data_IF_569654162630
#
_entry.id   IF_569654162630
#
_cell.length_a   1.000
_cell.length_b   1.000
_cell.length_c   1.000
_cell.angle_alpha   90.00
_cell.angle_beta   90.00
_cell.angle_gamma   90.00
#
_symmetry.space_group_name_H-M   'P 1'
#
loop_
_entity.id
_entity.type
_entity.pdbx_description
1 polymer ?
#
# COMPACT_ATOMS: atom_id res chain seq x y z
N UNK A 1 -17.17 3.57 2.27
CA UNK A 1 -17.89 3.20 3.33
C UNK A 1 -18.49 3.76 4.31
N UNK A 2 -19.79 3.62 4.69
CA UNK A 2 -20.61 4.45 5.78
C UNK A 2 -21.10 3.64 7.06
N UNK A 3 -20.85 3.52 7.92
CA UNK A 3 -21.79 2.62 9.00
C UNK A 3 -21.34 1.54 8.95
N UNK A 4 -20.54 0.85 8.60
CA UNK A 4 -20.18 -0.74 8.53
C UNK A 4 -19.69 -1.36 9.60
N UNK A 5 -19.60 -2.53 9.84
CA UNK A 5 -19.04 -3.01 11.43
C UNK A 5 -18.59 -4.53 11.01
N UNK A 6 -17.20 -4.30 11.23
CA UNK A 6 -16.56 -5.52 10.56
C UNK A 6 -16.18 -6.36 12.09
N UNK A 7 -17.05 -7.25 12.52
CA UNK A 7 -16.68 -7.91 13.52
C UNK A 7 -17.43 -9.33 13.83
N UNK A 8 -16.49 -10.48 14.48
CA UNK A 8 -17.16 -11.94 14.70
C UNK A 8 -18.46 -11.85 14.90
N UNK A 9 -18.89 -12.66 14.98
CA UNK A 9 -20.49 -12.74 14.77
C UNK A 9 -21.12 -12.88 16.28
N UNK A 10 -22.02 -11.81 16.75
CA UNK A 10 -22.33 -11.81 18.35
C UNK A 10 -22.99 -13.08 18.62
N UNK A 11 -22.54 -13.68 19.62
CA UNK A 11 -23.08 -15.10 20.13
C UNK A 11 -21.96 -16.37 19.57
N UNK A 12 -21.36 -15.75 19.11
CA UNK A 12 -20.26 -16.78 18.50
C UNK A 12 -19.05 -16.73 19.56
N UNK A 13 -18.35 -18.11 19.42
CA UNK A 13 -16.94 -18.46 20.07
C UNK A 13 -15.68 -17.92 19.16
N UNK A 14 -16.34 -17.03 17.79
CA UNK A 14 -15.01 -16.95 17.12
C UNK A 14 -14.26 -15.73 17.55
N UNK A 15 -12.72 -15.85 17.57
CA UNK A 15 -11.79 -14.36 18.10
C UNK A 15 -12.22 -13.71 17.09
N UNK A 16 -12.08 -14.06 15.49
CA UNK A 16 -11.61 -13.01 14.79
C UNK A 16 -12.96 -13.16 14.03
N UNK A 17 -12.76 -12.07 12.66
CA UNK A 17 -13.55 -11.62 11.55
C UNK A 17 -13.15 -12.13 10.32
N UNK A 18 -11.60 -11.73 10.71
CA UNK A 18 -11.15 -11.86 9.43
C UNK A 18 -10.11 -12.58 9.86
N UNK A 19 -9.17 -13.36 8.47
CA UNK A 19 -7.98 -13.81 8.91
C UNK A 19 -6.91 -13.19 8.22
N UNK A 20 -7.04 -12.30 7.63
CA UNK A 20 -6.23 -11.20 6.98
C UNK A 20 -6.78 -10.14 7.11
N UNK A 21 -6.58 -9.35 6.24
CA UNK A 21 -7.01 -7.57 5.92
C UNK A 21 -8.68 -7.97 6.07
N UNK A 22 -9.09 -6.35 6.63
CA UNK A 22 -10.82 -6.63 6.71
C UNK A 22 -11.04 -5.35 5.47
N UNK A 23 -10.39 -4.57 5.31
CA UNK A 23 -9.99 -4.16 3.83
C UNK A 23 -8.78 -4.16 3.20
N UNK A 24 -8.95 -4.43 1.93
CA UNK A 24 -7.86 -4.39 1.19
C UNK A 24 -7.60 -3.21 0.19
N UNK A 25 -7.33 -2.11 -0.32
CA UNK A 25 -7.34 -1.36 -1.41
C UNK A 25 -6.05 -1.53 -1.76
N UNK A 26 -6.02 -2.02 -3.13
CA UNK A 26 -4.54 -2.16 -4.08
C UNK A 26 -4.44 -1.94 -5.39
N UNK A 27 -3.93 -0.78 -5.86
CA UNK A 27 -3.74 -0.18 -6.81
C UNK A 27 -5.63 0.42 -7.45
N UNK A 28 -6.17 1.30 -6.21
CA UNK A 28 -7.11 1.84 -6.47
C UNK A 28 -7.16 3.17 -7.36
N UNK A 29 -7.86 4.18 -7.93
CA UNK A 29 -7.96 5.41 -8.11
C UNK A 29 -9.33 6.41 -7.30
N UNK A 30 -9.29 7.83 -7.46
CA UNK A 30 -10.28 8.29 -6.97
C UNK A 30 -10.12 8.45 -5.51
N UNK A 31 -11.63 8.65 -4.73
CA UNK A 31 -11.25 8.69 -3.48
C UNK A 31 -12.01 7.24 -2.67
N UNK A 32 -11.17 6.71 -1.45
CA UNK A 32 -11.91 5.76 -0.51
C UNK A 32 -12.32 6.98 0.70
N UNK A 33 -13.26 6.54 1.06
CA UNK A 33 -13.92 7.36 2.20
C UNK A 33 -14.26 6.06 3.32
N UNK A 34 -13.79 6.19 4.16
CA UNK A 34 -14.43 4.95 4.99
C UNK A 34 -14.83 6.00 6.71
N UNK A 35 -16.02 5.96 6.80
CA UNK A 35 -16.76 6.71 7.92
C UNK A 35 -17.84 6.06 8.81
N UNK A 36 -17.66 6.36 10.54
CA UNK A 36 -18.33 5.91 11.04
C UNK A 36 -18.45 4.43 11.04
N UNK A 37 -17.39 3.71 10.93
CA UNK A 37 -17.28 2.34 11.11
C UNK A 37 -16.75 1.59 12.29
N UNK A 38 -16.91 0.42 12.30
CA UNK A 38 -16.39 -0.56 13.28
C UNK A 38 -15.64 -1.52 13.30
N UNK A 39 -14.41 -2.01 13.65
CA UNK A 39 -13.50 -2.73 13.10
C UNK A 39 -13.03 -3.43 14.68
N UNK A 40 -13.32 -5.24 14.17
CA UNK A 40 -12.79 -5.90 15.31
C UNK A 40 -12.22 -7.27 15.18
N UNK A 41 -11.29 -7.74 15.91
CA UNK A 41 -11.07 -8.36 15.75
C UNK A 41 -10.40 -9.45 14.02
N UNK A 42 -9.41 -8.37 13.57
CA UNK A 42 -8.53 -8.62 12.58
C UNK A 42 -7.42 -9.39 12.74
N UNK A 43 -6.86 -10.33 11.71
CA UNK A 43 -5.88 -11.03 12.60
C UNK A 43 -4.42 -10.61 11.81
N UNK A 44 -4.97 -9.82 10.71
CA UNK A 44 -3.97 -8.51 9.89
C UNK A 44 -4.79 -7.04 9.90
N UNK A 45 -4.80 -5.85 8.75
CA UNK A 45 -4.83 -5.17 9.22
C UNK A 45 -6.43 -4.81 8.97
N UNK A 46 -6.98 -4.21 9.65
CA UNK A 46 -8.47 -3.60 9.75
C UNK A 46 -8.57 -3.07 8.28
N UNK A 47 -7.59 -2.09 8.80
CA UNK A 47 -7.53 -1.21 6.71
C UNK A 47 -6.27 -1.40 6.32
N UNK A 48 -6.06 -1.46 4.67
CA UNK A 48 -4.65 -1.57 4.31
C UNK A 48 -5.24 -1.15 2.71
N UNK A 49 -4.37 0.40 2.44
CA UNK A 49 -4.43 1.17 1.42
C UNK A 49 -3.20 1.32 0.12
N UNK A 50 -2.94 0.94 -0.67
CA UNK A 50 -1.71 0.95 -1.10
C UNK A 50 -1.32 0.97 -3.00
N UNK A 51 -0.68 1.79 -3.33
CA UNK A 51 -0.23 1.20 -4.71
C UNK A 51 0.28 0.23 -5.18
N UNK A 52 0.85 -0.04 -5.93
CA UNK A 52 1.62 -1.26 -6.66
C UNK A 52 3.10 -1.17 -7.28
N UNK A 53 3.83 -2.32 -7.00
CA UNK A 53 5.08 -1.98 -7.36
C UNK A 53 5.04 -3.71 -8.09
N UNK A 54 5.62 -3.81 -9.67
CA UNK A 54 6.07 -4.58 -10.27
C UNK A 54 7.19 -4.87 -10.63
N UNK A 55 8.27 -5.88 -10.13
CA UNK A 55 9.51 -6.05 -10.82
C UNK A 55 9.99 -5.94 -11.99
N UNK A 56 10.83 -5.15 -12.81
CA UNK A 56 11.08 -5.12 -14.17
C UNK A 56 12.09 -6.34 -14.12
N UNK A 57 11.50 -7.89 -15.12
CA UNK A 57 12.40 -8.66 -15.18
C UNK A 57 13.21 -9.27 -16.67
N UNK A 58 12.83 -8.20 -17.05
CA UNK A 58 13.31 -8.49 -18.66
C UNK A 58 12.82 -7.01 -19.56
N UNK A 59 14.25 -6.66 -20.79
CA UNK A 59 13.83 -5.86 -21.40
C UNK A 59 13.32 -6.23 -22.57
N UNK A 60 12.50 -6.09 -23.34
CA UNK A 60 11.74 -6.64 -24.30
C UNK A 60 12.66 -6.04 -26.17
N UNK A 61 12.56 -4.70 -25.72
CA UNK A 61 12.91 -3.84 -26.98
C UNK A 61 13.11 -2.26 -26.12
N UNK A 62 13.32 -1.01 -26.77
CA UNK A 62 13.72 -0.01 -26.32
C UNK A 62 12.76 0.63 -25.26
N UNK A 63 11.03 0.47 -25.91
CA UNK A 63 9.83 1.00 -24.72
C UNK A 63 9.36 0.11 -24.14
N UNK A 64 9.59 -1.50 -24.15
CA UNK A 64 8.84 -2.19 -24.00
C UNK A 64 9.92 -3.35 -22.77
N UNK A 65 8.93 -3.71 -21.75
CA UNK A 65 9.36 -4.22 -20.54
C UNK A 65 8.42 -5.47 -20.35
N UNK A 66 8.78 -6.27 -19.78
CA UNK A 66 7.96 -7.62 -18.99
C UNK A 66 8.59 -7.73 -17.26
N UNK A 67 7.01 -7.50 -16.51
CA UNK A 67 6.82 -6.61 -15.58
C UNK A 67 6.29 -8.20 -14.70
N UNK A 68 7.16 -8.48 -13.18
CA UNK A 68 6.47 -9.55 -12.53
C UNK A 68 5.37 -9.26 -11.28
N UNK A 69 4.74 -9.40 -11.14
CA UNK A 69 4.12 -10.04 -9.83
C UNK A 69 5.28 -10.74 -8.80
N UNK A 70 5.68 -10.43 -8.01
CA UNK A 70 6.94 -11.07 -7.02
C UNK A 70 6.18 -11.58 -5.68
N UNK A 71 5.09 -10.84 -4.82
CA UNK A 71 4.87 -11.38 -3.61
C UNK A 71 3.83 -12.59 -4.41
N UNK A 72 3.86 -14.01 -3.14
CA UNK A 72 3.91 -14.58 -3.21
C UNK A 72 1.36 -15.02 -3.00
N UNK A 73 1.56 -13.84 -2.47
CA UNK A 73 0.09 -13.54 -1.79
C UNK A 73 -1.19 -12.33 -3.10
N UNK A 74 -0.07 -11.61 -4.00
CA UNK A 74 -0.12 -10.29 -4.51
C UNK A 74 -0.26 -10.23 -5.76
N UNK A 75 -0.86 -11.18 -6.72
CA UNK A 75 -0.80 -11.20 -8.36
C UNK A 75 -2.22 -11.63 -8.91
N UNK A 76 -2.17 -11.31 -10.51
CA UNK A 76 -3.64 -12.22 -10.82
C UNK A 76 -4.48 -11.05 -11.55
N UNK A 77 -4.50 -9.89 -11.16
CA UNK A 77 -5.49 -8.77 -11.08
C UNK A 77 -4.11 -7.43 -12.61
N UNK A 78 -5.22 -6.99 -12.73
CA UNK A 78 -4.71 -5.77 -13.82
C UNK A 78 -4.36 -4.72 -12.99
N UNK A 79 -2.46 -4.32 -12.75
CA UNK A 79 -2.21 -3.42 -12.64
C UNK A 79 -1.28 -2.44 -13.55
N UNK A 80 -2.37 -1.98 -14.38
CA UNK A 80 -1.78 -1.55 -15.63
C UNK A 80 -2.68 -1.37 -16.57
N UNK A 81 -2.91 -0.36 -17.12
CA UNK A 81 -3.68 0.04 -17.96
C UNK A 81 -3.57 0.84 -19.15
N UNK A 82 -3.91 1.26 -20.55
CA UNK A 82 -3.43 1.82 -21.27
C UNK A 82 -3.61 3.57 -20.93
N UNK A 83 -3.09 4.35 -21.39
CA UNK A 83 -3.20 5.60 -20.63
C UNK A 83 -2.66 5.85 -19.17
N UNK A 84 -2.50 4.96 -18.40
CA UNK A 84 -1.95 5.12 -16.80
C UNK A 84 -0.21 6.02 -17.41
N UNK A 85 0.00 6.48 -16.36
CA UNK A 85 1.29 7.15 -15.55
C UNK A 85 1.73 6.18 -14.70
N UNK A 86 2.92 5.90 -15.42
CA UNK A 86 4.07 4.84 -14.41
C UNK A 86 5.36 5.86 -13.93
N UNK A 87 6.01 5.61 -12.95
CA UNK A 87 6.87 5.81 -12.32
C UNK A 87 7.89 4.38 -12.64
N UNK A 88 9.42 4.54 -12.89
CA UNK A 88 10.39 3.53 -12.60
C UNK A 88 11.17 3.77 -11.09
N UNK A 89 10.83 2.84 -10.30
CA UNK A 89 11.37 3.44 -8.95
C UNK A 89 13.05 2.45 -8.43
N UNK A 90 13.30 3.06 -8.52
CA UNK A 90 14.75 1.91 -7.58
C UNK A 90 14.36 1.19 -6.15
N UNK A 91 14.14 0.27 -6.57
CA UNK A 91 13.54 -0.64 -5.08
C UNK A 91 14.46 -0.38 -4.07
N UNK A 92 15.90 -0.53 -3.88
CA UNK A 92 16.40 0.21 -2.78
C UNK A 92 16.19 1.22 -2.29
N UNK A 93 16.03 2.23 -2.46
CA UNK A 93 15.62 3.38 -2.21
C UNK A 93 14.57 3.84 -2.26
N UNK A 94 13.74 3.04 -2.76
CA UNK A 94 12.68 3.95 -3.23
C UNK A 94 12.11 5.14 -3.74
N UNK A 95 13.29 5.72 -4.38
CA UNK A 95 13.56 6.71 -5.72
C UNK A 95 12.62 6.36 -7.21
N UNK A 96 11.78 7.38 -6.91
CA UNK A 96 11.28 7.26 -8.12
C UNK A 96 11.77 8.35 -9.37
N UNK A 97 13.15 7.81 -9.81
CA UNK A 97 14.05 8.21 -10.92
C UNK A 97 13.16 8.75 -12.57
N UNK A 98 12.14 7.97 -13.01
CA UNK A 98 11.89 8.43 -14.31
C UNK A 98 10.25 8.01 -14.27
N UNK A 99 9.41 8.97 -15.20
CA UNK A 99 8.53 8.55 -15.62
C UNK A 99 7.78 8.33 -16.58
N UNK A 100 6.44 7.47 -17.20
CA UNK A 100 6.18 7.22 -18.83
C UNK A 100 5.08 6.94 -18.81
N UNK A 101 4.13 7.01 -19.85
CA UNK A 101 2.69 6.71 -20.01
C UNK A 101 2.75 5.36 -20.64
N UNK A 102 1.90 4.57 -20.34
CA UNK A 102 1.39 3.19 -20.65
C UNK A 102 0.59 3.28 -21.93
N UNK A 103 1.61 2.78 -23.02
CA UNK A 103 0.73 2.14 -24.25
C UNK A 103 -0.40 1.44 -24.72
N UNK A 104 0.60 0.07 -24.13
CA UNK A 104 0.04 -1.27 -24.27
C UNK A 104 0.39 -2.29 -23.09
N UNK A 105 -0.45 -2.84 -22.55
CA UNK A 105 -0.68 -3.87 -21.86
C UNK A 105 -0.91 -5.17 -22.45
N UNK A 106 0.12 -6.17 -22.16
CA UNK A 106 -0.69 -7.39 -22.47
C UNK A 106 -0.52 -8.36 -21.61
N UNK A 107 -1.05 -9.45 -20.46
CA UNK A 107 -0.98 -10.24 -19.81
C UNK A 107 -0.28 -11.48 -20.39
N UNK A 108 0.45 -11.86 -19.95
CA UNK A 108 1.63 -13.18 -20.24
C UNK A 108 1.05 -14.45 -19.73
N UNK A 109 1.11 -14.34 -18.47
CA UNK A 109 0.71 -15.45 -17.21
C UNK A 109 -0.27 -14.76 -16.07
N UNK A 110 -0.63 -15.30 -15.06
CA UNK A 110 -0.97 -15.09 -13.89
C UNK A 110 0.00 -14.03 -13.02
N UNK A 111 1.39 -14.13 -13.21
CA UNK A 111 2.20 -13.51 -12.94
C UNK A 111 3.02 -12.47 -13.28
N UNK A 112 2.93 -12.32 -14.70
CA UNK A 112 3.38 -11.21 -15.77
C UNK A 112 2.84 -10.59 -16.53
N UNK A 113 3.34 -9.97 -16.53
CA UNK A 113 2.65 -8.39 -18.19
C UNK A 113 3.81 -7.92 -18.64
N UNK A 114 3.48 -7.84 -19.65
CA UNK A 114 4.12 -7.22 -20.65
C UNK A 114 3.75 -5.42 -20.98
N UNK A 115 4.79 -4.31 -20.72
CA UNK A 115 4.26 -2.95 -20.83
C UNK A 115 4.98 -2.52 -21.47
N UNK A 116 4.50 -2.12 -22.70
CA UNK A 116 4.79 -0.46 -23.53
C UNK A 116 4.73 0.50 -23.06
N UNK A 117 6.02 1.57 -23.47
CA UNK A 117 5.32 3.10 -22.72
C UNK A 117 6.00 3.96 -23.76
N UNK A 118 5.29 5.14 -23.46
CA UNK A 118 5.10 6.28 -24.58
C UNK A 118 6.77 6.32 -25.07
N UNK A 119 8.17 6.24 -24.30
CA UNK A 119 9.04 7.00 -24.47
C UNK A 119 10.42 5.77 -24.46
N UNK A 120 11.73 6.12 -24.11
CA UNK A 120 12.30 5.11 -24.12
C UNK A 120 12.61 4.56 -22.56
N UNK A 121 12.96 3.75 -22.18
CA UNK A 121 12.95 2.62 -20.80
C UNK A 121 14.42 3.64 -20.66
N UNK A 122 14.17 4.30 -19.03
CA UNK A 122 15.61 4.92 -18.47
C UNK A 122 16.62 3.83 -18.78
N UNK A 123 17.96 4.48 -19.32
CA UNK A 123 19.08 3.33 -18.97
C UNK A 123 19.67 2.91 -17.84
N UNK A 124 19.59 3.53 -17.26
CA UNK A 124 19.62 3.28 -15.26
C UNK A 124 19.12 2.16 -14.73
N UNK A 125 17.97 2.02 -15.71
CA UNK A 125 16.98 1.07 -14.94
C UNK A 125 17.75 -0.24 -14.72
N UNK A 126 17.81 -0.79 -13.33
CA UNK A 126 18.30 -2.23 -13.26
C UNK A 126 17.49 -3.66 -12.77
N UNK A 127 17.87 -4.62 -14.25
CA UNK A 127 16.46 -5.61 -14.56
C UNK A 127 16.86 -6.10 -13.27
N UNK A 128 15.74 -7.01 -12.85
CA UNK A 128 15.12 -7.78 -11.19
C UNK A 128 15.63 -7.35 -10.07
N UNK A 129 16.02 -5.87 -10.04
CA UNK A 129 16.17 -4.72 -8.98
C UNK A 129 15.09 -3.86 -8.94
N UNK A 130 15.00 -3.08 -10.14
CA UNK A 130 14.08 -1.90 -10.11
C UNK A 130 12.27 -2.15 -10.57
N UNK A 131 11.77 -1.53 -9.69
CA UNK A 131 10.37 -1.60 -10.50
C UNK A 131 9.41 -0.48 -11.17
N UNK A 132 8.30 -0.87 -11.58
CA UNK A 132 7.48 0.09 -11.72
C UNK A 132 6.31 0.17 -11.08
N UNK A 133 6.27 1.22 -10.74
CA UNK A 133 4.67 1.85 -10.12
C UNK A 133 3.64 2.38 -10.85
N UNK A 134 2.57 1.73 -10.57
CA UNK A 134 1.29 2.74 -11.24
C UNK A 134 1.10 3.51 -10.46
N UNK A 135 1.62 5.22 -10.81
CA UNK A 135 1.33 6.29 -10.18
C UNK A 135 -0.10 7.19 -10.51
N UNK A 136 -1.38 6.35 -11.57
CA UNK A 136 -2.53 6.61 -12.20
C UNK A 136 -3.53 5.66 -10.64
N UNK A 137 -2.92 4.89 -10.44
CA UNK A 137 -3.72 3.88 -9.58
C UNK A 137 -3.75 4.20 -8.04
N UNK A 138 -3.31 5.12 -7.52
CA UNK A 138 -3.16 5.82 -6.23
C UNK A 138 -4.34 6.65 -5.50
N UNK A 139 -4.91 6.37 -4.37
CA UNK A 139 -6.37 7.17 -4.18
C UNK A 139 -6.06 7.88 -3.47
N UNK A 140 -6.84 9.18 -3.36
CA UNK A 140 -7.18 9.91 -1.74
C UNK A 140 -7.65 9.06 -0.96
N UNK A 141 -7.56 9.10 0.50
CA UNK A 141 -8.12 8.05 1.56
C UNK A 141 -8.54 9.53 2.49
N UNK A 142 -10.00 8.62 3.31
CA UNK A 142 -10.73 9.78 4.40
C UNK A 142 -10.96 8.80 4.90
N UNK A 143 -10.60 8.61 6.35
CA UNK A 143 -10.98 7.68 7.53
C UNK A 143 -11.31 8.68 8.26
N UNK A 144 -12.43 8.53 8.74
CA UNK A 144 -13.29 9.00 9.99
C UNK A 144 -14.05 8.83 10.89
N UNK A 145 -14.37 9.09 12.19
CA UNK A 145 -15.44 8.85 13.12
C UNK A 145 -15.47 7.15 13.26
N UNK A 146 -14.24 6.14 12.88
CA UNK A 146 -14.35 4.86 13.23
C UNK A 146 -13.39 4.12 14.35
N UNK A 147 -14.20 3.08 14.88
CA UNK A 147 -13.38 2.45 16.22
C UNK A 147 -12.72 1.15 15.66
N UNK A 148 -11.47 1.09 16.26
CA UNK A 148 -10.79 -0.17 15.62
C UNK A 148 -10.11 -0.79 17.11
N UNK A 149 -10.43 -2.20 16.88
CA UNK A 149 -10.10 -2.89 18.05
C UNK A 149 -9.75 -4.56 18.01
N UNK A 150 -9.16 -4.90 18.58
CA UNK A 150 -8.74 -6.41 18.88
C UNK A 150 -8.36 -6.84 17.63
N UNK A 151 -7.30 -6.07 17.32
CA UNK A 151 -6.55 -6.23 16.27
C UNK A 151 -5.07 -6.47 16.96
N UNK A 152 -4.55 -7.56 16.17
CA UNK A 152 -3.06 -8.04 16.80
C UNK A 152 -1.74 -7.80 15.89
N UNK A 153 -2.60 -6.97 14.36
CA UNK A 153 -1.24 -5.95 13.90
C UNK A 153 -1.40 -4.73 14.34
N UNK A 154 -1.46 -4.21 12.87
CA UNK A 154 -1.76 -2.79 13.40
C UNK A 154 -3.42 -2.16 12.70
N UNK A 155 -3.76 -1.06 13.13
CA UNK A 155 -5.40 -0.56 13.13
C UNK A 155 -5.29 0.21 11.52
N UNK A 156 -4.32 0.82 10.96
CA UNK A 156 -4.46 1.13 9.86
C UNK A 156 -3.22 0.97 9.28
N UNK A 157 -3.02 0.10 7.95
CA UNK A 157 -1.74 0.58 6.78
C UNK A 157 -1.91 1.44 5.77
N UNK A 158 -0.70 2.07 5.58
CA UNK A 158 -1.20 2.80 4.14
C UNK A 158 -0.39 3.25 3.34
N UNK A 159 -0.31 3.62 2.60
CA UNK A 159 0.99 4.61 1.34
C UNK A 159 -0.13 4.98 0.15
N UNK A 160 -0.13 6.35 -0.24
CA UNK A 160 -0.11 7.02 -1.37
C UNK A 160 -0.24 8.38 -1.48
N UNK A 161 0.21 8.95 -2.22
CA UNK A 161 1.01 10.13 -2.25
C UNK A 161 -0.25 10.83 -2.51
N UNK A 162 -1.33 10.50 -2.94
CA UNK A 162 -2.57 11.90 -2.86
C UNK A 162 -3.07 11.91 -1.05
N UNK A 163 -3.69 13.23 -1.29
CA UNK A 163 -4.64 13.64 -0.08
C UNK A 163 -4.89 12.26 1.18
N UNK A 164 -4.47 12.60 2.01
CA UNK A 164 -4.93 11.15 3.37
C UNK A 164 -5.55 12.16 4.25
N UNK A 165 -6.19 11.63 4.76
CA UNK A 165 -7.03 12.57 6.07
C UNK A 165 -7.34 10.89 7.13
N UNK A 166 -7.04 11.05 8.08
CA UNK A 166 -7.34 10.12 9.43
C UNK A 166 -7.71 10.84 10.58
N UNK A 167 -9.22 11.39 10.86
CA UNK A 167 -9.48 12.48 11.68
C UNK A 167 -10.34 11.31 12.19
N UNK A 168 -10.45 11.83 13.86
CA UNK A 168 -11.74 11.55 14.89
C UNK A 168 -11.82 10.15 15.15
N UNK A 169 -11.33 9.68 15.20
CA UNK A 169 -11.12 7.94 15.24
C UNK A 169 -10.64 7.35 16.43
N UNK A 170 -11.43 6.27 17.13
CA UNK A 170 -10.77 5.60 17.85
C UNK A 170 -9.58 4.06 17.52
N UNK A 171 -8.50 4.30 18.48
CA UNK A 171 -7.67 2.91 18.10
C UNK A 171 -7.59 2.10 20.01
N UNK A 172 -8.23 1.26 19.89
CA UNK A 172 -8.22 0.61 21.42
C UNK A 172 -7.30 -0.55 21.23
N UNK A 173 -6.49 -0.86 21.79
CA UNK A 173 -5.54 -1.59 22.09
C UNK A 173 -5.17 -2.39 20.49
N UNK A 174 -4.74 -1.76 19.81
CA UNK A 174 -3.95 -2.57 18.79
C UNK A 174 -2.19 -3.07 18.85
N UNK A 175 -2.17 -4.40 18.51
CA UNK A 175 -0.71 -5.00 19.03
C UNK A 175 0.43 -4.09 18.32
N UNK A 176 0.50 -4.18 16.96
CA UNK A 176 1.25 -3.11 16.47
C UNK A 176 0.89 -1.72 16.63
N UNK A 177 1.70 -0.61 15.42
CA UNK A 177 1.03 0.71 15.18
C UNK A 177 -0.04 0.78 15.39
N UNK A 178 -1.14 1.78 15.56
CA UNK A 178 -2.43 2.37 15.04
C UNK A 178 -2.46 2.92 14.04
N UNK A 179 -1.38 3.51 13.64
CA UNK A 179 -1.46 3.76 12.28
C UNK A 179 -0.09 3.55 11.61
N UNK A 180 0.17 2.63 10.85
CA UNK A 180 1.54 2.94 9.87
C UNK A 180 1.55 3.36 8.72
N UNK A 181 2.18 3.85 8.11
CA UNK A 181 2.56 4.94 6.91
C UNK A 181 3.99 3.78 6.21
N UNK A 182 3.84 3.16 5.43
CA UNK A 182 4.60 1.63 5.07
C UNK A 182 4.49 1.71 3.63
N UNK A 183 5.58 2.46 2.31
CA UNK A 183 5.79 1.43 1.36
C UNK A 183 7.05 0.27 1.11
N UNK A 184 6.42 -0.88 0.30
CA UNK A 184 8.07 -1.36 -0.09
C UNK A 184 8.10 -1.39 -1.44
N UNK A 185 9.32 -2.06 -2.23
CA UNK A 185 9.63 -2.55 -3.21
C UNK A 185 10.13 -3.81 -3.63
N UNK A 186 10.61 -4.39 -2.45
CA UNK A 186 11.01 -5.92 -2.12
C UNK A 186 10.45 -7.31 -1.64
N UNK A 187 9.68 -6.66 -0.61
CA UNK A 187 8.69 -7.49 -0.01
C UNK A 187 7.11 -7.61 -0.10
N UNK A 188 6.62 -7.13 0.36
CA UNK A 188 4.96 -6.97 -0.14
C UNK A 188 4.56 -6.38 -1.60
N UNK A 189 5.84 -5.25 -1.78
CA UNK A 189 5.45 -5.22 -3.32
C UNK A 189 4.18 -3.52 -3.20
N UNK A 190 4.03 -2.99 -2.28
CA UNK A 190 2.86 -2.27 -1.72
C UNK A 190 3.63 -0.63 -2.22
N UNK A 191 2.97 0.28 -3.07
CA UNK A 191 3.91 1.19 -3.34
C UNK A 191 3.16 2.41 -2.81
N UNK A 192 3.71 3.72 -3.09
CA UNK A 192 2.99 4.99 -3.33
C UNK A 192 3.80 5.80 -1.89
N UNK A 193 4.82 6.40 -1.94
CA UNK A 193 5.41 7.51 -1.13
C UNK A 193 4.50 8.13 -0.50
N UNK A 194 4.40 8.87 0.65
CA UNK A 194 2.91 9.87 1.17
C UNK A 194 3.32 11.46 0.89
N UNK A 195 2.55 12.23 0.62
CA UNK A 195 2.81 14.06 0.18
C UNK A 195 2.30 14.56 1.26
N UNK A 196 0.92 14.17 1.19
CA UNK A 196 -0.44 14.96 2.06
C UNK A 196 -0.96 14.56 3.15
N UNK A 197 -0.69 14.06 4.39
CA UNK A 197 -1.33 13.46 5.00
C UNK A 197 -1.41 14.63 6.79
N UNK A 198 -3.18 14.34 6.77
CA UNK A 198 -3.23 15.25 8.23
C UNK A 198 -4.05 13.73 9.09
N UNK A 199 -3.25 13.70 10.32
CA UNK A 199 -3.91 12.95 11.27
C UNK A 199 -4.45 14.02 12.21
N UNK A 200 -5.66 14.02 12.54
CA UNK A 200 -6.01 14.67 13.90
C UNK A 200 -7.36 13.93 14.79
N UNK A 201 -7.00 14.77 15.72
CA UNK A 201 -8.26 14.39 16.69
C UNK A 201 -8.61 12.79 17.10
N UNK A 202 -7.54 12.22 16.52
CA UNK A 202 -7.78 10.77 17.00
C UNK A 202 -7.37 10.23 18.35
N UNK A 203 -8.14 9.15 19.29
CA UNK A 203 -7.94 8.68 20.41
C UNK A 203 -7.18 7.40 20.38
N UNK A 204 -6.04 7.27 21.02
CA UNK A 204 -5.14 5.77 20.77
C UNK A 204 -5.16 5.24 22.08
N UNK A 205 -5.36 4.39 22.87
CA UNK A 205 -5.32 3.62 24.16
C UNK A 205 -4.89 2.42 24.23
N UNK A 206 -3.66 2.37 24.62
CA UNK A 206 -2.85 1.02 24.86
C UNK A 206 -2.46 0.34 23.48
N UNK A 207 -2.17 0.98 22.46
CA UNK A 207 -1.80 0.63 21.28
C UNK A 207 -0.36 0.05 21.17
N UNK A 208 0.34 -0.43 20.09
CA UNK A 208 1.30 -0.70 20.01
C UNK A 208 2.20 -1.84 21.16
N UNK A 209 0.96 -2.56 21.71
CA UNK A 209 1.75 -3.36 22.81
C UNK A 209 2.43 -4.22 22.99
N UNK A 210 2.84 -5.11 21.77
CA UNK A 210 3.16 -6.27 21.80
C UNK A 210 5.15 -5.82 21.48
N UNK A 211 5.36 -4.51 21.44
CA UNK A 211 6.73 -3.85 21.59
C UNK A 211 7.24 -4.66 20.11
N UNK A 212 8.58 -3.81 20.08
CA UNK A 212 9.23 -4.06 18.79
C UNK A 212 10.13 -2.33 18.42
N UNK A 213 11.48 -2.06 17.87
CA UNK A 213 11.48 -0.53 17.80
C UNK A 213 10.90 0.03 16.86
N UNK A 214 10.26 -0.97 15.90
CA UNK A 214 9.19 -0.60 14.47
C UNK A 214 7.22 0.07 15.19
N UNK A 215 7.48 -0.48 16.13
CA UNK A 215 5.91 -0.45 17.13
C UNK A 215 5.48 1.23 17.87
N UNK A 216 5.73 1.95 17.35
CA UNK A 216 5.53 3.09 17.38
C UNK A 216 3.43 3.17 17.66
N UNK A 217 2.84 4.11 18.53
CA UNK A 217 1.63 4.33 18.30
C UNK A 217 1.49 4.57 16.84
N UNK A 218 2.18 6.02 16.68
CA UNK A 218 2.18 6.14 14.64
C UNK A 218 3.42 6.09 14.03
N UNK A 219 3.50 5.53 13.43
CA UNK A 219 4.71 4.87 12.75
C UNK A 219 4.93 5.31 11.37
N UNK A 220 6.23 6.16 10.32
CA UNK A 220 6.57 6.49 9.87
C UNK A 220 7.72 5.30 9.25
N UNK A 221 7.13 4.26 8.70
CA UNK A 221 8.18 3.35 8.33
C UNK A 221 8.94 2.78 6.69
N UNK A 222 9.53 3.44 5.75
CA UNK A 222 9.53 3.47 4.44
C UNK A 222 10.33 2.14 4.63
N UNK A 223 10.34 1.01 4.03
CA UNK A 223 10.80 -0.26 3.49
C UNK A 223 12.09 -0.04 3.06
N UNK A 224 12.64 1.15 2.69
CA UNK A 224 14.38 1.32 2.10
C UNK A 224 15.50 0.45 2.63
N UNK A 225 16.07 -0.42 1.99
CA UNK A 225 17.23 -0.93 2.03
C UNK A 225 18.47 -0.01 2.55
N UNK A 226 18.77 1.51 1.57
CA UNK A 226 19.84 1.97 1.44
C UNK A 226 18.84 3.22 1.64
N UNK A 227 19.70 4.15 2.77
CA UNK A 227 19.37 5.45 2.79
C UNK A 227 19.99 5.99 2.28
N UNK A 228 19.65 7.43 1.49
CA UNK A 228 20.48 8.41 0.91
C UNK A 228 20.43 9.81 1.54
N UNK A 229 21.18 10.05 2.26
CA UNK A 229 20.54 10.98 3.01
C UNK A 229 20.33 12.48 2.11
N UNK A 230 20.92 12.34 1.13
CA UNK A 230 20.80 13.76 -0.48
C UNK A 230 19.27 13.39 -0.83
N UNK A 231 18.53 12.39 -1.08
CA UNK A 231 17.57 11.88 -1.92
C UNK A 231 16.56 11.16 -0.78
N UNK A 232 15.90 12.00 0.35
CA UNK A 232 15.05 10.91 1.17
C UNK A 232 13.80 10.86 0.45
N UNK A 233 13.75 9.68 0.61
CA UNK A 233 12.09 9.21 0.30
C UNK A 233 10.99 9.39 1.47
#
# INVERSE_FOLDING_TARGET
>A
MDRVKCMPREGSDRLLAASADMMHYSGCSGKIRIDSCYFAGAQDDPINVHGTNLRVVEKLDEHTVKLRFMHGQSYGYNAYFEGDTVAFVRASTMERFASACVVSVKRLTDRTVEVAFDRDIPKELELNHDCVENISCTPEVEIRNCYFTRTSTRGTLMTTPRKVVIADNTYYKTGMSAILIEGDAEGWYESGPVNDVLIQNNIFIGCAYSGGPENAVIALHPSNMVVDAERPV
#
